data_IF_347674406058
#
_entry.id   IF_347674406058
#
_cell.length_a   1.000
_cell.length_b   1.000
_cell.length_c   1.000
_cell.angle_alpha   90.00
_cell.angle_beta   90.00
_cell.angle_gamma   90.00
#
_symmetry.space_group_name_H-M   'P 1'
#
loop_
_entity.id
_entity.type
_entity.pdbx_description
1 polymer ?
#
# COMPACT_ATOMS: atom_id res chain seq x y z
N UNK A 1 8.48 -17.11 5.84
CA UNK A 1 8.10 -17.06 4.15
C UNK A 1 6.60 -17.11 4.09
N UNK A 2 5.81 -17.92 4.78
CA UNK A 2 4.48 -18.14 4.61
C UNK A 2 3.72 -16.86 5.11
N UNK A 3 3.96 -16.38 6.12
CA UNK A 3 3.89 -14.82 6.77
C UNK A 3 3.48 -13.46 5.81
N UNK A 4 4.53 -13.19 5.27
CA UNK A 4 4.88 -12.25 4.24
C UNK A 4 4.34 -12.42 2.82
N UNK A 5 3.89 -13.82 2.46
CA UNK A 5 3.02 -13.64 0.77
C UNK A 5 1.65 -13.69 1.52
N UNK A 6 0.91 -14.26 2.35
CA UNK A 6 0.22 -14.18 2.99
C UNK A 6 -0.64 -12.73 3.55
N UNK A 7 0.31 -11.90 4.22
CA UNK A 7 0.27 -11.01 4.39
C UNK A 7 0.01 -9.59 2.98
N UNK A 8 1.38 -10.15 2.01
CA UNK A 8 0.87 -9.13 0.48
C UNK A 8 -0.24 -9.42 -0.03
N UNK A 9 -1.25 -10.81 0.21
CA UNK A 9 -2.12 -11.04 -0.26
C UNK A 9 -3.42 -11.08 0.23
N UNK A 10 -2.83 -10.68 1.33
CA UNK A 10 -4.24 -10.70 2.83
C UNK A 10 -6.10 -9.88 2.10
N UNK A 11 -5.89 -9.31 0.92
CA UNK A 11 -7.23 -8.27 0.27
C UNK A 11 -7.74 -9.20 -0.35
N UNK A 12 -8.63 -9.17 -0.89
CA UNK A 12 -9.75 -10.21 -1.56
C UNK A 12 -9.74 -9.94 -3.42
N UNK A 13 -9.35 -11.35 -3.99
CA UNK A 13 -9.00 -10.91 -5.15
C UNK A 13 -7.34 -10.76 -5.61
N UNK A 14 -6.90 -10.37 -6.23
CA UNK A 14 -5.62 -10.86 -7.10
C UNK A 14 -4.80 -9.05 -6.60
N UNK A 15 -5.23 -8.70 -5.66
CA UNK A 15 -4.48 -7.40 -4.93
C UNK A 15 -3.45 -7.69 -4.07
N UNK A 16 -2.56 -6.62 -3.98
CA UNK A 16 -1.31 -6.85 -3.33
C UNK A 16 -1.30 -5.74 -1.93
N UNK A 17 -0.60 -6.04 -0.63
CA UNK A 17 -0.67 -4.95 0.03
C UNK A 17 0.92 -4.62 0.26
N UNK A 18 1.19 -3.36 0.62
CA UNK A 18 2.87 -2.55 0.75
C UNK A 18 3.40 -3.66 1.60
N UNK A 19 4.67 -4.16 2.13
CA UNK A 19 5.34 -4.65 3.39
C UNK A 19 6.79 -3.94 3.30
N UNK A 20 6.46 -2.96 4.25
CA UNK A 20 7.92 -2.43 4.97
C UNK A 20 8.60 -3.57 6.07
N UNK A 21 9.59 -3.80 5.09
CA UNK A 21 10.46 -4.25 6.67
C UNK A 21 11.77 -4.20 7.23
N UNK A 22 11.44 -2.97 8.40
CA UNK A 22 12.74 -2.48 8.95
C UNK A 22 13.73 -3.82 9.39
N UNK A 23 14.76 -2.93 9.31
CA UNK A 23 16.09 -3.68 10.13
C UNK A 23 16.44 -3.42 11.00
N UNK A 24 15.79 -2.28 11.89
CA UNK A 24 16.52 -2.42 13.12
C UNK A 24 15.52 -1.60 13.62
N UNK A 25 15.72 -1.14 15.26
CA UNK A 25 14.97 0.22 15.66
C UNK A 25 14.65 1.12 14.89
N UNK A 26 15.53 2.05 14.20
CA UNK A 26 15.57 3.49 13.86
C UNK A 26 14.47 3.55 12.74
N UNK A 27 15.13 2.31 12.14
CA UNK A 27 13.81 2.14 10.84
C UNK A 27 12.60 1.59 11.47
N UNK A 28 12.13 0.72 12.18
CA UNK A 28 10.82 0.69 12.75
C UNK A 28 10.35 2.26 13.18
N UNK A 29 11.06 2.85 13.49
CA UNK A 29 10.32 4.04 13.84
C UNK A 29 10.14 4.97 13.01
N UNK A 30 11.23 4.92 12.06
CA UNK A 30 10.61 6.10 10.13
C UNK A 30 9.48 5.19 9.76
N UNK A 31 9.73 3.65 9.72
CA UNK A 31 8.85 3.53 8.89
C UNK A 31 7.03 3.10 9.65
N UNK A 32 7.08 3.32 10.82
CA UNK A 32 6.08 3.50 11.38
C UNK A 32 5.41 4.74 10.74
N UNK A 33 5.86 5.72 10.66
CA UNK A 33 5.21 6.97 9.94
C UNK A 33 5.11 7.75 8.80
N UNK A 34 6.08 6.84 8.20
CA UNK A 34 6.37 6.06 6.39
C UNK A 34 4.86 5.43 5.92
N UNK A 35 4.56 4.37 6.81
CA UNK A 35 3.59 3.52 6.93
C UNK A 35 2.32 4.20 6.43
N UNK A 36 2.11 5.66 7.39
CA UNK A 36 0.90 6.22 7.16
C UNK A 36 1.10 7.19 5.89
N UNK A 37 1.98 7.74 5.84
CA UNK A 37 1.93 8.75 4.45
C UNK A 37 2.04 7.61 3.21
N UNK A 38 2.35 6.40 3.39
CA UNK A 38 1.99 5.56 1.69
C UNK A 38 0.92 5.08 1.87
N UNK A 39 0.06 4.96 2.86
CA UNK A 39 -1.31 4.57 2.95
C UNK A 39 -2.32 5.79 2.53
N UNK A 40 -2.18 6.36 3.14
CA UNK A 40 -2.35 8.11 2.14
C UNK A 40 -2.47 8.26 1.41
N UNK A 41 -1.65 8.49 0.45
CA UNK A 41 -1.10 8.49 -1.16
C UNK A 41 -1.74 7.30 -2.00
N UNK A 42 -1.62 6.24 -1.52
CA UNK A 42 -2.09 5.01 -2.12
C UNK A 42 -3.06 4.61 -1.89
N UNK A 43 -4.06 4.87 -0.94
CA UNK A 43 -5.13 4.68 -0.68
C UNK A 43 -5.30 2.90 -0.49
N UNK A 44 -4.36 2.37 0.44
CA UNK A 44 -4.37 1.08 0.87
C UNK A 44 -3.80 0.78 2.21
N UNK A 45 -4.14 -0.16 2.33
CA UNK A 45 -3.22 -0.74 3.70
C UNK A 45 -1.95 -1.01 3.65
N UNK A 46 -1.08 -0.60 4.42
CA UNK A 46 0.53 -0.83 4.73
C UNK A 46 0.86 -1.47 5.60
N UNK A 47 1.65 -2.75 5.47
CA UNK A 47 1.92 -3.92 6.74
C UNK A 47 3.28 -3.25 7.02
N UNK A 48 3.60 -3.32 8.48
CA UNK A 48 5.32 -2.73 8.90
C UNK A 48 5.48 -3.64 9.25
N UNK A 49 6.13 -4.78 9.17
CA UNK A 49 6.68 -6.64 9.57
C UNK A 49 7.97 -6.68 10.30
N UNK A 50 7.99 -6.57 11.30
CA UNK A 50 8.92 -6.66 12.46
C UNK A 50 9.09 -8.05 12.75
N UNK A 51 10.46 -8.76 13.54
CA UNK A 51 10.66 -10.26 13.49
C UNK A 51 10.71 -9.76 14.78
N UNK A 52 11.21 -11.11 15.77
CA UNK A 52 11.38 -11.02 17.47
C UNK A 52 13.09 -10.83 17.63
N UNK A 53 14.01 -10.53 16.74
CA UNK A 53 15.04 -10.16 17.24
C UNK A 53 15.32 -8.79 17.22
N UNK A 54 14.55 -7.86 16.44
CA UNK A 54 13.83 -6.22 16.45
C UNK A 54 12.81 -6.28 18.13
N UNK A 55 11.96 -7.00 17.80
CA UNK A 55 11.08 -7.25 18.92
C UNK A 55 11.28 -7.35 20.82
N UNK A 56 12.48 -8.43 20.90
CA UNK A 56 12.57 -8.82 21.97
C UNK A 56 13.96 -8.70 22.17
N UNK A 57 14.53 -8.07 21.70
CA UNK A 57 16.15 -8.36 21.96
C UNK A 57 16.34 -6.46 22.51
N UNK A 58 17.44 -5.93 23.59
CA UNK A 58 17.51 -5.17 24.41
C UNK A 58 18.52 -4.58 23.38
N UNK A 59 18.26 -3.60 22.21
CA UNK A 59 18.60 -3.08 21.23
C UNK A 59 19.58 -1.60 21.38
N UNK A 60 20.64 -1.49 21.51
CA UNK A 60 21.56 0.11 21.69
C UNK A 60 21.10 0.73 20.25
N UNK A 61 20.20 2.15 20.71
CA UNK A 61 20.51 2.79 19.60
C UNK A 61 20.36 4.61 19.93
N UNK A 62 20.46 5.25 18.55
CA UNK A 62 20.41 6.36 19.06
C UNK A 62 18.50 7.16 19.40
N UNK A 63 19.01 7.97 19.52
CA UNK A 63 17.95 8.88 20.70
C UNK A 63 16.89 8.99 19.45
N UNK A 64 15.27 8.65 18.92
CA UNK A 64 14.66 9.24 18.13
C UNK A 64 14.18 10.29 18.05
N UNK A 65 14.54 11.06 16.83
CA UNK A 65 13.84 12.08 17.24
C UNK A 65 12.32 12.45 15.68
N UNK A 66 12.29 13.38 16.32
CA UNK A 66 10.27 13.44 15.99
C UNK A 66 10.40 14.65 15.29
N UNK A 67 10.23 15.08 14.06
CA UNK A 67 10.33 16.16 13.44
C UNK A 67 8.71 16.64 13.24
N UNK A 68 8.57 17.90 14.04
CA UNK A 68 7.21 18.18 13.82
C UNK A 68 6.94 19.22 13.00
N UNK A 69 7.62 19.52 12.20
CA UNK A 69 7.63 20.43 10.68
C UNK A 69 7.46 19.76 9.56
N UNK A 70 7.87 18.90 9.82
CA UNK A 70 7.79 16.89 8.58
C UNK A 70 6.31 17.19 7.96
N UNK A 71 6.14 17.57 7.13
CA UNK A 71 4.36 17.97 6.73
C UNK A 71 4.35 15.96 5.56
N UNK A 72 3.09 15.65 5.79
CA UNK A 72 2.91 14.40 5.22
C UNK A 72 2.34 14.39 3.63
N UNK A 73 2.33 13.81 3.15
CA UNK A 73 1.25 13.77 1.40
C UNK A 73 0.14 13.41 1.68
N UNK A 74 -1.11 13.88 1.75
CA UNK A 74 -2.17 12.82 2.16
C UNK A 74 -2.97 12.13 0.45
N UNK A 75 -1.75 12.15 -0.38
CA UNK A 75 -2.18 11.52 -1.62
C UNK A 75 -3.18 12.61 -2.37
N UNK A 76 -3.79 12.45 -3.29
CA UNK A 76 -5.10 13.14 -4.41
C UNK A 76 -6.48 13.18 -3.68
N UNK A 77 -6.40 14.72 -2.69
CA UNK A 77 -7.54 15.11 -2.54
C UNK A 77 -7.83 16.28 -2.98
N UNK A 78 -9.21 16.33 -3.42
CA UNK A 78 -9.68 17.25 -3.99
C UNK A 78 -10.36 18.56 -2.71
N UNK A 79 -10.16 19.64 -3.20
CA UNK A 79 -10.45 21.00 -2.63
C UNK A 79 -11.95 20.94 -3.36
N UNK A 80 -13.04 21.89 -2.86
CA UNK A 80 -13.97 21.88 -3.31
C UNK A 80 -13.99 23.01 -4.62
N UNK A 81 -12.90 23.54 -4.64
CA UNK A 81 -12.39 24.62 -6.16
C UNK A 81 -11.97 22.98 -7.22
N UNK A 82 -11.66 22.48 -6.87
CA UNK A 82 -11.25 21.01 -7.89
C UNK A 82 -12.09 20.73 -8.14
N UNK A 83 -13.27 20.45 -7.40
CA UNK A 83 -14.52 19.65 -7.59
C UNK A 83 -15.49 20.94 -8.39
N UNK A 84 -15.48 22.03 -8.38
CA UNK A 84 -16.26 23.23 -9.53
C UNK A 84 -15.50 23.34 -11.14
N UNK A 85 -14.19 22.77 -10.68
CA UNK A 85 -13.47 22.98 -12.02
C UNK A 85 -13.69 20.98 -12.68
N UNK A 86 -14.40 20.12 -11.72
CA UNK A 86 -14.74 18.87 -12.74
C UNK A 86 -16.43 19.03 -12.85
N UNK A 87 -16.29 18.15 -14.22
CA UNK A 87 -17.99 18.58 -14.75
C UNK A 87 -18.67 16.61 -13.70
N UNK A 88 -17.96 15.55 -13.67
CA UNK A 88 -18.02 14.76 -12.90
C UNK A 88 -16.80 13.74 -12.07
N UNK A 89 -17.19 13.87 -10.89
CA UNK A 89 -16.59 12.96 -10.01
C UNK A 89 -17.16 11.66 -9.74
N UNK A 90 -15.65 10.83 -10.10
CA UNK A 90 -15.42 9.41 -9.83
C UNK A 90 -14.52 9.25 -8.67
N UNK A 91 -14.92 7.94 -7.83
CA UNK A 91 -14.73 8.22 -6.71
C UNK A 91 -13.21 7.09 -6.93
N UNK A 92 -13.41 6.08 -8.33
CA UNK A 92 -12.78 4.99 -8.53
C UNK A 92 -11.95 5.11 -10.13
N UNK A 93 -12.01 6.48 -10.50
CA UNK A 93 -11.69 7.09 -11.62
C UNK A 93 -10.65 7.38 -11.61
N UNK A 94 -9.60 6.17 -12.40
CA UNK A 94 -7.98 6.48 -12.67
C UNK A 94 -7.66 7.72 -13.65
N UNK A 95 -7.71 8.96 -13.32
CA UNK A 95 -7.44 10.29 -13.96
C UNK A 95 -6.23 10.20 -14.53
N UNK A 96 -5.01 9.99 -14.20
CA UNK A 96 -3.66 10.43 -14.52
C UNK A 96 -2.93 8.81 -14.64
N UNK A 97 -3.76 7.85 -15.02
CA UNK A 97 -3.15 6.53 -15.36
C UNK A 97 -2.18 6.18 -14.64
N UNK A 98 -2.22 6.71 -13.69
CA UNK A 98 -1.29 5.51 -12.49
C UNK A 98 -1.92 4.82 -11.61
N UNK A 99 -2.97 4.32 -11.21
CA UNK A 99 -4.04 3.94 -10.76
C UNK A 99 -4.80 4.37 -8.98
N UNK A 100 -4.00 5.24 -9.48
CA UNK A 100 -4.00 5.86 -8.07
C UNK A 100 -5.54 7.14 -8.12
N UNK A 101 -6.89 6.58 -7.86
CA UNK A 101 -7.94 7.62 -8.02
C UNK A 101 -7.57 9.17 -7.01
N UNK A 102 -8.89 9.80 -7.07
CA UNK A 102 -8.77 10.77 -6.42
C UNK A 102 -9.82 10.84 -5.70
N UNK A 103 -9.70 11.20 -4.38
CA UNK A 103 -10.71 11.33 -3.20
C UNK A 103 -10.94 12.69 -2.86
N UNK A 104 -11.87 12.95 -2.24
CA UNK A 104 -12.31 13.89 -1.24
C UNK A 104 -12.68 13.33 0.18
N UNK A 105 -12.85 14.33 1.36
CA UNK A 105 -13.66 13.94 2.36
C UNK A 105 -14.75 14.71 2.55
N UNK A 106 -15.50 14.13 3.56
CA UNK A 106 -16.82 14.41 3.63
C UNK A 106 -16.88 15.94 3.87
N UNK A 107 -18.01 16.57 3.21
CA UNK A 107 -18.58 18.22 3.72
C UNK A 107 -16.87 18.61 2.86
N UNK A 108 -16.36 18.30 2.04
CA UNK A 108 -15.56 19.05 1.45
C UNK A 108 -16.41 20.06 0.32
N UNK A 109 -17.12 19.73 -0.54
CA UNK A 109 -18.19 20.53 -1.21
C UNK A 109 -19.80 19.86 -0.82
N UNK A 110 -21.07 20.96 -1.26
CA UNK A 110 -22.17 20.94 -0.76
C UNK A 110 -22.86 19.96 -1.79
N UNK A 111 -22.38 19.57 -2.60
CA UNK A 111 -23.37 19.16 -3.97
C UNK A 111 -22.36 18.09 -4.33
N UNK A 112 -21.23 18.29 -4.86
CA UNK A 112 -20.28 17.07 -5.49
C UNK A 112 -19.25 16.75 -4.48
N UNK A 113 -18.53 15.68 -4.89
CA UNK A 113 -17.69 14.35 -4.27
C UNK A 113 -18.39 13.86 -2.98
N UNK A 114 -19.12 13.10 -2.95
CA UNK A 114 -19.81 12.38 -2.46
C UNK A 114 -20.10 11.22 -2.92
N UNK A 115 -20.17 9.98 -2.70
CA UNK A 115 -20.00 9.13 -2.82
C UNK A 115 -20.60 7.68 -2.04
N UNK A 116 -21.06 6.87 -2.23
CA UNK A 116 -21.58 5.69 -1.89
C UNK A 116 -21.26 4.58 -2.41
N UNK A 117 -20.71 3.55 -1.60
CA UNK A 117 -20.24 2.27 -2.44
C UNK A 117 -20.74 1.00 -1.50
N UNK A 118 -20.83 0.06 -2.05
CA UNK A 118 -21.35 -1.03 -1.61
C UNK A 118 -20.97 -2.43 -2.32
N UNK A 119 -20.57 -3.39 -1.92
CA UNK A 119 -20.79 -4.71 -2.15
C UNK A 119 -19.02 -4.64 -2.92
N UNK A 120 -18.30 -6.04 -3.17
CA UNK A 120 -17.35 -6.46 -3.70
C UNK A 120 -16.41 -5.22 -5.21
N UNK A 121 -18.00 -5.29 -5.78
CA UNK A 121 -17.77 -5.15 -7.73
C UNK A 121 -18.46 -3.50 -7.65
N UNK A 122 -17.86 -2.44 -8.47
CA UNK A 122 -18.44 -1.32 -8.30
C UNK A 122 -17.59 -0.62 -9.72
N UNK A 123 -17.96 0.25 -10.61
CA UNK A 123 -17.96 0.90 -11.52
C UNK A 123 -16.53 2.07 -11.21
N UNK A 124 -16.11 3.43 -12.11
CA UNK A 124 -15.33 3.94 -11.71
C UNK A 124 -16.44 5.23 -10.91
N UNK A 125 -17.29 5.12 -11.08
CA UNK A 125 -18.29 6.06 -10.19
C UNK A 125 -18.67 5.45 -9.00
N UNK A 126 -18.32 4.28 -8.39
CA UNK A 126 -18.76 3.92 -6.94
C UNK A 126 -20.15 2.85 -7.68
N UNK A 127 -20.67 3.09 -8.32
CA UNK A 127 -21.87 2.19 -8.43
C UNK A 127 -21.66 0.81 -8.40
N UNK A 128 -22.59 -0.07 -7.63
CA UNK A 128 -23.09 -1.36 -8.03
C UNK A 128 -22.69 -1.72 -9.36
N UNK A 129 -22.17 -2.94 -9.71
CA UNK A 129 -22.21 -3.70 -10.98
C UNK A 129 -22.04 -5.26 -10.70
N UNK A 130 -22.46 -6.53 -11.40
CA UNK A 130 -22.00 -7.81 -11.42
C UNK A 130 -21.30 -8.02 -12.75
N UNK A 131 -20.77 -6.54 -13.33
CA UNK A 131 -20.87 -7.25 -15.23
C UNK A 131 -19.15 -7.19 -14.84
N UNK A 132 -18.61 -8.62 -15.51
CA UNK A 132 -16.70 -8.93 -15.54
C UNK A 132 -15.95 -8.35 -16.19
N UNK A 133 -16.49 -7.72 -16.78
CA UNK A 133 -15.77 -6.59 -18.02
C UNK A 133 -15.30 -5.07 -16.98
N UNK A 134 -15.95 -4.46 -16.26
CA UNK A 134 -15.85 -3.33 -15.28
C UNK A 134 -14.98 -4.27 -14.22
N UNK A 135 -15.36 -5.11 -13.92
CA UNK A 135 -14.77 -5.87 -12.88
C UNK A 135 -13.29 -6.43 -12.84
N UNK A 136 -12.94 -7.23 -14.32
CA UNK A 136 -11.48 -6.83 -15.07
C UNK A 136 -10.87 -5.70 -14.78
N UNK A 137 -11.12 -4.53 -15.45
CA UNK A 137 -10.45 -2.94 -15.44
C UNK A 137 -10.29 -2.54 -14.17
N UNK A 138 -11.38 -2.50 -13.27
CA UNK A 138 -11.18 -2.24 -11.76
C UNK A 138 -9.76 -3.22 -10.96
N UNK A 139 -9.99 -4.38 -11.46
CA UNK A 139 -8.59 -5.61 -11.07
C UNK A 139 -7.26 -4.80 -11.57
N UNK A 140 -7.26 -4.45 -12.97
CA UNK A 140 -6.55 -4.03 -13.95
C UNK A 140 -5.42 -2.75 -13.00
N UNK A 141 -6.58 -1.89 -12.93
CA UNK A 141 -6.00 -0.24 -12.27
C UNK A 141 -5.36 -0.52 -10.83
N UNK A 142 -5.96 -1.85 -9.98
CA UNK A 142 -5.41 -2.03 -8.83
C UNK A 142 -3.58 -2.49 -8.96
N UNK A 143 -3.46 -3.32 -9.91
CA UNK A 143 -2.19 -3.60 -10.33
C UNK A 143 -1.45 -2.70 -10.76
N UNK A 144 -2.09 -1.67 -11.42
CA UNK A 144 -1.33 -0.32 -11.54
C UNK A 144 -1.01 0.52 -10.43
N UNK A 145 -1.77 0.77 -9.93
CA UNK A 145 -1.68 1.12 -8.43
C UNK A 145 -0.29 0.88 -7.94
N UNK A 146 -0.10 -1.11 -7.60
CA UNK A 146 1.23 -1.87 -7.08
C UNK A 146 2.05 -1.71 -8.05
N UNK A 147 2.05 -1.45 -8.90
CA UNK A 147 3.39 -1.12 -10.19
C UNK A 147 3.63 0.23 -9.50
N UNK A 148 2.46 1.46 -9.74
CA UNK A 148 2.84 2.91 -9.12
C UNK A 148 3.82 2.94 -7.81
N UNK A 149 3.01 1.99 -7.02
CA UNK A 149 3.83 2.08 -5.81
C UNK A 149 4.80 1.71 -5.08
N UNK A 150 5.53 0.86 -6.01
CA UNK A 150 7.02 0.28 -6.04
C UNK A 150 8.06 1.69 -6.06
N UNK A 151 7.18 2.37 -6.62
CA UNK A 151 8.32 3.31 -7.44
C UNK A 151 8.16 4.55 -5.87
N UNK A 152 7.40 4.38 -5.17
CA UNK A 152 7.66 5.15 -3.90
C UNK A 152 7.71 4.78 -2.79
N UNK A 153 7.85 3.62 -2.84
CA UNK A 153 8.51 2.71 -1.37
C UNK A 153 9.68 2.61 -1.03
N UNK A 154 10.58 2.61 0.11
CA UNK A 154 12.15 2.74 0.43
C UNK A 154 12.35 1.24 -0.61
N UNK A 155 13.82 1.82 -1.19
CA UNK A 155 14.16 1.10 -2.05
C UNK A 155 14.81 -0.35 -1.02
N UNK A 156 14.89 -1.80 -1.60
CA UNK A 156 15.30 -2.64 -0.47
C UNK A 156 17.25 -2.40 -0.66
N UNK A 157 17.43 -2.61 0.68
CA UNK A 157 19.00 -2.93 0.73
C UNK A 157 19.49 -3.85 0.72
N UNK A 158 20.43 -4.34 -0.25
CA UNK A 158 20.94 -5.41 -1.47
C UNK A 158 22.42 -5.48 -1.02
N UNK A 159 22.66 -6.29 0.15
CA UNK A 159 23.90 -6.84 0.60
C UNK A 159 24.51 -8.14 -0.05
N UNK A 160 25.23 -7.82 -1.67
CA UNK A 160 25.65 -9.03 -2.36
C UNK A 160 27.46 -9.47 -1.54
N UNK A 161 27.14 -10.47 -0.89
CA UNK A 161 28.74 -11.39 0.05
C UNK A 161 29.45 -11.39 -1.79
N UNK A 162 30.34 -10.99 -1.76
CA UNK A 162 31.70 -12.10 -3.12
C UNK A 162 31.14 -13.21 -3.46
N UNK A 163 30.62 -14.23 -2.66
CA UNK A 163 30.17 -15.44 -2.62
C UNK A 163 29.42 -15.87 -3.72
N UNK A 164 29.72 -16.55 -4.58
CA UNK A 164 28.48 -16.86 -5.32
C UNK A 164 28.09 -18.18 -4.66
N UNK A 165 26.98 -17.61 -4.14
CA UNK A 165 25.99 -18.75 -3.30
C UNK A 165 24.72 -18.88 -4.25
N UNK A 166 24.24 -20.40 -4.38
CA UNK A 166 22.77 -19.80 -4.44
C UNK A 166 21.89 -19.54 -3.48
N UNK A 167 20.77 -18.37 -4.65
CA UNK A 167 20.02 -17.92 -3.35
C UNK A 167 19.30 -19.01 -2.01
N UNK A 168 19.62 -18.62 -0.95
CA UNK A 168 19.13 -19.59 0.20
C UNK A 168 17.68 -19.63 0.45
N UNK A 169 16.89 -18.89 -0.22
CA UNK A 169 15.47 -18.72 0.05
C UNK A 169 14.87 -19.73 -0.13
N UNK A 170 14.94 -20.94 -0.37
CA UNK A 170 14.06 -22.42 -0.33
C UNK A 170 15.15 -23.55 0.19
N UNK A 171 16.28 -23.42 1.23
CA UNK A 171 17.21 -24.44 1.61
C UNK A 171 16.65 -25.11 3.06
N UNK A 172 15.55 -24.69 2.69
CA UNK A 172 14.87 -24.92 4.19
C UNK A 172 13.38 -25.82 3.65
N UNK A 173 13.36 -27.41 3.76
CA UNK A 173 12.27 -27.70 3.24
C UNK A 173 11.32 -27.02 4.12
N UNK A 174 9.67 -26.96 3.33
CA UNK A 174 8.51 -27.24 4.58
C UNK A 174 8.58 -27.58 5.39
N UNK A 175 7.43 -27.91 6.67
CA UNK A 175 6.89 -28.99 7.12
C UNK A 175 6.52 -29.81 6.32
N UNK A 176 5.96 -29.56 5.30
CA UNK A 176 4.97 -30.16 4.42
C UNK A 176 5.49 -30.74 3.60
N UNK A 177 6.93 -30.60 3.19
CA UNK A 177 8.08 -31.51 1.67
C UNK A 177 8.51 -32.12 3.06
N UNK A 178 8.48 -32.49 4.08
CA UNK A 178 9.05 -33.73 4.79
C UNK A 178 8.29 -35.26 5.28
N UNK A 179 6.67 -35.12 4.37
CA UNK A 179 6.14 -35.91 4.71
C UNK A 179 5.79 -36.46 3.48
N UNK A 180 7.10 -36.79 2.10
CA UNK A 180 7.37 -37.46 0.96
C UNK A 180 8.41 -38.59 1.03
#
# INVERSE_FOLDING_TARGET
EMCIRDSAYASHGDTKHILLFPEDPQECFEFSAEAFNLAERLQTPVFVISDLDIGMNDWVTDKFEWDDEKKYDRGKVLNAEDLDKMDNFGRYLDIDDDGICYRTYPGTHPEKGAFFTRGTSHDEYARYTENGDINEQTLTRLVKKFRTASELVPNPIIDLSDKQGSCLLYTSPSPRDSDT
#
